data_IF_794957247372
#
_entry.id   IF_794957247372
#
_cell.length_a   1.000
_cell.length_b   1.000
_cell.length_c   1.000
_cell.angle_alpha   90.00
_cell.angle_beta   90.00
_cell.angle_gamma   90.00
#
_symmetry.space_group_name_H-M   'P 1'
#
loop_
_entity.id
_entity.type
_entity.pdbx_description
1 polymer ?
#
# COMPACT_ATOMS: atom_id res chain seq x y z
N UNK A 1 -22.11 38.00 -8.53
CA UNK A 1 -21.13 38.21 -8.69
C UNK A 1 -20.22 37.44 -8.34
N UNK A 2 -20.25 36.02 -8.51
CA UNK A 2 -19.14 34.55 -7.94
C UNK A 2 -17.67 34.47 -8.35
N UNK A 3 -17.02 34.89 -7.57
CA UNK A 3 -15.41 34.73 -7.78
C UNK A 3 -15.00 33.18 -7.70
N UNK A 4 -15.20 32.47 -8.76
CA UNK A 4 -14.33 31.14 -8.90
C UNK A 4 -12.83 31.30 -8.42
N UNK A 5 -12.34 30.85 -7.33
CA UNK A 5 -10.02 30.74 -6.89
C UNK A 5 -10.07 29.23 -7.61
N UNK A 6 -9.43 28.65 -8.56
CA UNK A 6 -8.70 28.18 -9.26
C UNK A 6 -7.89 27.40 -8.14
N UNK A 7 -7.38 26.52 -7.54
CA UNK A 7 -6.19 25.41 -6.56
C UNK A 7 -5.47 25.41 -7.44
N UNK A 8 -4.39 25.75 -7.71
CA UNK A 8 -3.27 24.82 -8.55
C UNK A 8 -2.51 23.88 -7.99
N UNK A 9 -2.45 23.22 -8.36
CA UNK A 9 -1.92 21.74 -7.79
C UNK A 9 -0.87 21.59 -7.82
N UNK A 10 0.25 22.07 -6.69
CA UNK A 10 1.82 22.08 -7.12
C UNK A 10 2.37 20.40 -6.94
N UNK A 11 2.11 20.14 -7.62
CA UNK A 11 3.28 18.29 -7.85
C UNK A 11 4.84 18.92 -7.81
N UNK A 12 5.38 18.43 -6.91
CA UNK A 12 6.30 18.20 -6.57
C UNK A 12 6.73 17.15 -6.99
N UNK A 13 7.70 17.60 -8.50
CA UNK A 13 8.18 16.01 -8.76
C UNK A 13 9.66 15.92 -8.43
N UNK A 14 10.42 15.40 -7.94
CA UNK A 14 11.84 15.35 -7.79
C UNK A 14 12.50 15.35 -9.29
N UNK A 15 13.09 16.15 -9.52
CA UNK A 15 13.81 16.17 -10.88
C UNK A 15 15.47 15.75 -10.60
N UNK A 16 15.85 14.48 -11.04
CA UNK A 16 17.04 13.76 -10.96
C UNK A 16 17.74 15.18 -12.47
N UNK A 17 18.83 15.44 -11.92
CA UNK A 17 19.52 16.49 -12.62
C UNK A 17 20.18 15.30 -13.80
N UNK A 18 19.61 15.37 -14.81
CA UNK A 18 20.70 14.78 -16.06
C UNK A 18 21.01 15.44 -17.14
N UNK A 19 22.33 15.95 -17.35
CA UNK A 19 22.65 16.65 -18.37
C UNK A 19 22.51 15.98 -19.60
N UNK A 20 21.94 16.55 -20.43
CA UNK A 20 21.73 16.19 -21.76
C UNK A 20 21.29 17.65 -22.56
N UNK A 21 22.17 17.84 -24.06
CA UNK A 21 22.45 18.80 -24.90
C UNK A 21 20.98 18.71 -25.24
N UNK A 22 20.67 20.17 -25.94
CA UNK A 22 19.45 20.56 -26.56
C UNK A 22 19.56 20.18 -28.31
N UNK A 23 18.73 19.06 -29.50
CA UNK A 23 18.64 19.77 -30.53
C UNK A 23 17.60 20.17 -30.97
N UNK A 24 17.36 21.27 -31.81
CA UNK A 24 17.08 21.86 -33.00
C UNK A 24 15.44 21.52 -33.48
N UNK A 25 14.62 21.04 -32.48
CA UNK A 25 12.86 20.94 -33.13
C UNK A 25 11.86 21.37 -32.21
N UNK A 26 12.25 22.00 -31.17
CA UNK A 26 10.97 22.54 -30.74
C UNK A 26 9.85 21.95 -30.15
N UNK A 27 9.86 20.70 -30.51
CA UNK A 27 8.60 20.07 -30.29
C UNK A 27 8.65 19.00 -28.93
N UNK A 28 8.05 19.61 -27.62
CA UNK A 28 8.31 18.79 -26.64
C UNK A 28 7.60 17.16 -26.25
N UNK A 29 7.79 16.51 -26.91
CA UNK A 29 7.17 15.23 -27.77
C UNK A 29 7.15 13.91 -25.71
N UNK A 30 6.58 14.26 -25.06
CA UNK A 30 6.33 13.15 -23.62
C UNK A 30 7.64 12.35 -24.33
N UNK A 31 8.13 12.29 -23.45
CA UNK A 31 9.19 10.96 -22.83
C UNK A 31 8.48 10.49 -21.63
N UNK A 32 7.97 8.93 -22.45
CA UNK A 32 7.35 8.39 -21.58
C UNK A 32 9.07 7.49 -20.90
N UNK A 33 8.91 7.89 -19.35
CA UNK A 33 10.52 7.53 -19.04
C UNK A 33 10.33 5.80 -19.10
N UNK A 34 11.38 5.40 -19.83
CA UNK A 34 11.56 3.86 -20.39
C UNK A 34 12.04 2.71 -17.98
N UNK A 35 11.48 3.02 -17.77
CA UNK A 35 11.47 2.92 -16.08
C UNK A 35 11.24 1.18 -15.68
N UNK A 36 9.48 1.35 -16.06
CA UNK A 36 8.63 0.37 -15.66
C UNK A 36 9.46 -0.92 -16.92
N UNK A 37 9.46 -0.69 -17.61
CA UNK A 37 10.20 -1.48 -18.57
C UNK A 37 11.78 -2.18 -18.19
N UNK A 38 12.66 -0.86 -17.63
CA UNK A 38 13.69 -2.13 -16.57
C UNK A 38 13.41 -2.62 -15.47
N UNK A 39 12.39 -2.42 -14.33
CA UNK A 39 11.76 -3.25 -13.43
C UNK A 39 11.07 -4.43 -13.86
N UNK A 40 10.32 -4.50 -15.26
CA UNK A 40 10.12 -5.63 -15.43
C UNK A 40 8.34 -5.18 -14.82
N UNK A 41 7.94 -4.30 -14.39
CA UNK A 41 6.49 -4.10 -13.36
C UNK A 41 5.93 -4.38 -14.54
N UNK A 42 4.55 -4.53 -14.00
CA UNK A 42 3.06 -5.21 -14.91
C UNK A 42 2.57 -3.45 -15.20
N UNK A 43 2.58 -3.34 -16.58
CA UNK A 43 1.28 -2.11 -17.14
C UNK A 43 0.07 -2.24 -16.69
N UNK A 44 -0.79 -0.88 -16.62
CA UNK A 44 -2.23 -0.71 -16.42
C UNK A 44 -2.95 -1.59 -17.93
N UNK A 45 -2.38 -1.60 -18.60
CA UNK A 45 -2.84 -2.03 -19.67
C UNK A 45 -2.80 -3.61 -19.69
N UNK A 46 -1.88 -4.40 -19.55
CA UNK A 46 -1.68 -5.63 -18.88
C UNK A 46 -2.41 -6.59 -18.60
N UNK A 47 -2.83 -8.04 -19.06
CA UNK A 47 -3.81 -8.42 -18.75
C UNK A 47 -4.18 -9.03 -17.54
N UNK A 48 -2.86 -9.46 -16.63
CA UNK A 48 -3.40 -9.23 -15.15
C UNK A 48 -4.00 -8.40 -14.46
N UNK A 49 -3.28 -7.37 -15.26
CA UNK A 49 -3.85 -6.22 -13.96
C UNK A 49 -5.19 -5.66 -14.46
N UNK A 50 -5.41 -5.86 -15.96
CA UNK A 50 -6.91 -5.23 -16.15
C UNK A 50 -8.04 -6.12 -15.68
N UNK A 51 -7.52 -7.60 -15.61
CA UNK A 51 -8.52 -8.86 -15.21
C UNK A 51 -8.68 -8.36 -13.41
N UNK A 52 -7.58 -8.61 -12.75
CA UNK A 52 -7.94 -7.88 -11.18
C UNK A 52 -9.01 -6.82 -11.10
N UNK A 53 -8.25 -5.55 -11.93
CA UNK A 53 -9.10 -4.67 -11.84
C UNK A 53 -10.96 -4.94 -11.95
N UNK A 54 -11.20 -6.16 -13.39
CA UNK A 54 -12.29 -6.00 -13.47
C UNK A 54 -13.05 -6.69 -12.38
N UNK A 55 -12.10 -7.79 -11.40
CA UNK A 55 -12.96 -8.15 -10.59
C UNK A 55 -13.16 -7.92 -9.39
N UNK A 56 -12.73 -6.89 -8.99
CA UNK A 56 -12.51 -6.20 -8.03
C UNK A 56 -13.87 -4.86 -8.32
N UNK A 57 -13.89 -4.57 -9.35
CA UNK A 57 -15.35 -4.42 -10.06
C UNK A 57 -16.50 -4.35 -9.95
N UNK A 58 -16.89 -5.87 -10.38
CA UNK A 58 -17.68 -6.45 -10.19
C UNK A 58 -18.50 -7.27 -8.47
N UNK A 59 -17.36 -6.78 -7.43
CA UNK A 59 -17.74 -6.50 -6.07
C UNK A 59 -18.17 -5.32 -5.72
N UNK A 60 -17.96 -4.22 -6.47
CA UNK A 60 -19.22 -2.91 -6.09
C UNK A 60 -20.42 -3.03 -6.07
N UNK A 61 -20.71 -2.37 -4.84
CA UNK A 61 -22.28 -2.47 -4.52
C UNK A 61 -22.70 -0.86 -5.58
N UNK A 62 -24.42 -0.52 -5.62
CA UNK A 62 -25.38 0.64 -5.57
C UNK A 62 -24.93 1.46 -4.64
N UNK A 63 -24.15 1.29 -3.86
CA UNK A 63 -23.61 2.08 -2.88
C UNK A 63 -22.34 2.74 -2.69
N UNK A 64 -21.67 2.42 -3.64
CA UNK A 64 -20.62 2.84 -3.96
C UNK A 64 -19.49 2.02 -3.56
N UNK A 65 -19.97 1.63 -2.42
CA UNK A 65 -18.94 0.24 -1.47
C UNK A 65 -18.60 -0.85 -2.15
N UNK A 66 -17.46 -1.76 -1.53
CA UNK A 66 -17.20 -3.15 -1.98
C UNK A 66 -17.52 -3.74 -0.94
N UNK A 67 -17.80 -5.47 -1.48
CA UNK A 67 -17.90 -6.73 -0.35
C UNK A 67 -16.76 -7.82 -0.96
N UNK A 68 -16.21 -8.56 -0.31
CA UNK A 68 -15.42 -9.44 -0.14
C UNK A 68 -15.84 -10.50 -1.91
N UNK A 69 -17.07 -10.51 -2.20
CA UNK A 69 -17.66 -11.12 -3.46
C UNK A 69 -18.49 -10.53 -4.14
N UNK A 70 -18.58 -10.47 -5.29
CA UNK A 70 -19.87 -10.42 -5.97
C UNK A 70 -20.99 -10.20 -5.16
N UNK A 71 -22.14 -9.35 -5.02
CA UNK A 71 -23.33 -9.44 -4.49
C UNK A 71 -23.34 -9.26 -2.54
N UNK A 72 -22.05 -9.55 -2.07
CA UNK A 72 -21.58 -9.13 -0.59
C UNK A 72 -21.98 -7.58 0.01
N UNK A 73 -22.41 -7.49 0.91
CA UNK A 73 -22.93 -6.02 1.63
C UNK A 73 -20.90 -5.46 1.99
N UNK A 74 -20.98 -4.18 1.36
CA UNK A 74 -20.07 -3.39 1.19
C UNK A 74 -19.61 -3.10 2.76
N UNK A 75 -18.57 -3.25 2.61
CA UNK A 75 -17.58 -2.77 4.21
C UNK A 75 -16.58 -1.67 4.36
N UNK A 76 -16.54 -0.98 5.03
CA UNK A 76 -15.28 0.22 4.94
C UNK A 76 -14.05 -0.59 4.96
N UNK A 77 -13.45 -1.24 5.09
CA UNK A 77 -11.72 -2.44 5.06
C UNK A 77 -12.05 -2.52 3.36
N UNK A 78 -12.93 -3.63 3.04
CA UNK A 78 -12.88 -3.75 1.37
C UNK A 78 -13.03 -1.93 0.72
N UNK A 79 -13.88 -1.48 0.93
CA UNK A 79 -13.54 0.17 -0.12
C UNK A 79 -12.55 0.42 0.49
N UNK A 80 -11.61 0.76 1.83
CA UNK A 80 -10.77 1.12 1.91
C UNK A 80 -9.68 1.03 0.82
N UNK A 81 -9.34 -0.62 0.98
CA UNK A 81 -8.35 -1.31 0.65
C UNK A 81 -8.60 -1.20 -1.36
N UNK A 82 -9.84 -1.52 -1.78
CA UNK A 82 -9.91 -1.43 -3.27
C UNK A 82 -9.73 0.53 -3.66
N UNK A 83 -10.35 1.10 -2.70
CA UNK A 83 -9.55 2.44 -2.96
C UNK A 83 -8.31 2.46 -3.24
N UNK A 84 -7.16 2.61 -2.42
CA UNK A 84 -6.17 2.27 -2.26
C UNK A 84 -5.46 1.93 -3.79
N UNK A 85 -6.00 0.13 -3.80
CA UNK A 85 -5.54 -0.19 -4.84
C UNK A 85 -5.89 0.95 -6.42
N UNK A 86 -6.45 1.60 -6.48
CA UNK A 86 -7.30 1.86 -7.77
C UNK A 86 -6.37 3.24 -8.41
N UNK A 87 -6.34 3.88 -7.21
CA UNK A 87 -5.45 5.18 -6.72
C UNK A 87 -4.18 4.91 -7.08
N UNK A 88 -3.99 3.69 -6.52
CA UNK A 88 -2.08 3.12 -6.81
C UNK A 88 -2.04 2.59 -8.20
N UNK A 89 -2.78 2.45 -8.79
CA UNK A 89 -3.34 2.37 -10.41
C UNK A 89 -3.76 3.75 -11.37
N UNK A 90 -3.62 4.84 -10.59
CA UNK A 90 -3.82 6.38 -11.21
C UNK A 90 -5.14 6.37 -11.75
N UNK A 91 -6.42 5.36 -11.14
CA UNK A 91 -7.29 5.70 -11.50
C UNK A 91 -8.31 6.69 -10.35
N UNK A 92 -9.10 7.21 -11.00
CA UNK A 92 -9.99 8.18 -10.80
C UNK A 92 -11.29 7.42 -10.07
N UNK A 93 -11.68 7.59 -8.68
CA UNK A 93 -12.78 7.29 -8.15
C UNK A 93 -14.00 6.90 -9.22
N UNK A 94 -14.35 8.44 -9.48
CA UNK A 94 -15.55 8.95 -10.42
C UNK A 94 -15.68 7.72 -11.52
N UNK A 95 -14.42 7.24 -11.88
CA UNK A 95 -14.95 6.31 -13.05
C UNK A 95 -15.30 5.25 -13.20
N UNK A 96 -15.49 4.96 -11.43
CA UNK A 96 -15.94 3.85 -10.82
C UNK A 96 -17.14 4.18 -10.24
N UNK A 97 -17.97 4.68 -10.66
CA UNK A 97 -19.14 4.93 -9.81
C UNK A 97 -20.39 4.10 -10.00
N UNK A 98 -20.90 3.70 -9.20
CA UNK A 98 -22.66 2.70 -9.20
C UNK A 98 -23.37 3.36 -8.66
N UNK A 99 -24.70 3.20 -8.89
CA UNK A 99 -26.05 3.68 -8.53
C UNK A 99 -25.91 5.21 -7.95
N UNK A 100 -24.56 5.86 -8.85
CA UNK A 100 -24.22 7.06 -8.46
C UNK A 100 -23.41 7.62 -7.31
N UNK A 101 -22.49 6.74 -6.80
CA UNK A 101 -21.94 6.95 -5.91
C UNK A 101 -20.35 5.71 -6.09
N UNK A 102 -19.25 6.88 -5.81
CA UNK A 102 -18.04 6.03 -5.60
C UNK A 102 -17.50 5.44 -4.34
N UNK A 103 -16.29 4.78 -4.13
CA UNK A 103 -15.81 4.70 -2.93
C UNK A 103 -15.38 4.76 -1.96
N UNK A 104 -15.11 6.90 -2.68
CA UNK A 104 -14.85 7.70 -1.32
C UNK A 104 -16.31 8.98 -0.96
N UNK A 105 -17.76 8.50 -1.43
CA UNK A 105 -18.78 9.15 -1.90
C UNK A 105 -19.29 7.78 -0.06
N UNK A 106 -18.91 6.31 -0.28
CA UNK A 106 -19.35 5.30 0.67
C UNK A 106 -18.45 5.15 1.82
N UNK A 107 -17.20 5.61 1.60
CA UNK A 107 -16.30 6.05 2.87
C UNK A 107 -16.36 7.20 3.91
N UNK A 108 -16.82 8.49 3.31
CA UNK A 108 -17.40 9.19 3.84
C UNK A 108 -18.46 9.35 4.42
N UNK A 109 -19.39 8.54 3.20
CA UNK A 109 -20.86 8.13 4.42
C UNK A 109 -21.12 7.67 5.90
N UNK A 110 -19.83 6.57 5.36
CA UNK A 110 -20.13 5.20 6.56
C UNK A 110 -18.65 5.69 7.61
N UNK A 111 -18.42 6.64 7.83
CA UNK A 111 -16.99 7.00 8.62
C UNK A 111 -17.15 6.77 10.24
N UNK A 112 -18.44 6.58 10.68
CA UNK A 112 -18.83 6.48 11.97
C UNK A 112 -18.88 4.90 11.97
N UNK A 113 -18.68 3.91 11.48
CA UNK A 113 -18.91 2.34 11.37
C UNK A 113 -17.09 2.38 12.12
N UNK A 114 -16.41 3.11 11.59
CA UNK A 114 -14.60 2.77 11.91
C UNK A 114 -15.09 2.63 13.80
N UNK A 115 -15.53 3.65 14.46
CA UNK A 115 -15.42 3.67 15.99
C UNK A 115 -16.20 1.85 16.68
N UNK A 116 -16.73 1.35 15.32
CA UNK A 116 -17.05 0.01 15.76
C UNK A 116 -16.11 -1.29 15.75
N UNK A 117 -14.87 -0.91 14.87
CA UNK A 117 -14.38 -1.62 14.17
C UNK A 117 -13.23 -2.25 15.04
N UNK A 118 -12.63 -3.95 15.31
CA UNK A 118 -11.94 -4.28 16.44
C UNK A 118 -10.08 -3.80 15.78
N UNK A 119 -9.31 -3.14 16.40
CA UNK A 119 -7.94 -2.82 15.80
C UNK A 119 -8.49 -1.15 15.39
N UNK A 120 -9.24 -0.69 15.84
CA UNK A 120 -9.63 1.08 15.26
C UNK A 120 -8.61 1.46 14.89
N UNK A 121 -7.44 1.65 15.25
CA UNK A 121 -5.88 2.50 15.13
C UNK A 121 -5.89 1.93 13.66
N UNK A 122 -5.19 1.23 13.29
CA UNK A 122 -5.30 0.72 11.86
C UNK A 122 -5.94 0.26 11.31
N UNK A 123 -7.24 0.23 11.56
CA UNK A 123 -8.28 0.87 10.53
C UNK A 123 -8.26 2.62 10.38
N UNK A 124 -8.32 2.90 11.17
CA UNK A 124 -7.87 4.65 10.82
C UNK A 124 -7.14 4.74 9.76
N UNK A 125 -5.48 4.32 10.16
CA UNK A 125 -4.68 4.18 9.00
C UNK A 125 -5.00 4.29 8.02
N UNK A 126 -5.70 2.41 7.74
CA UNK A 126 -5.67 2.18 6.76
C UNK A 126 -6.64 3.29 5.24
N UNK A 127 -8.14 3.69 6.46
CA UNK A 127 -8.78 4.56 5.82
C UNK A 127 -7.96 6.06 5.38
N UNK A 128 -7.62 6.25 6.12
CA UNK A 128 -7.39 7.73 6.01
C UNK A 128 -5.45 7.89 4.85
N UNK A 129 -5.27 6.63 4.49
CA UNK A 129 -4.46 6.29 3.28
C UNK A 129 -5.33 5.97 2.19
N UNK A 130 -6.76 5.16 2.00
CA UNK A 130 -7.28 5.47 1.38
C UNK A 130 -7.84 6.81 0.71
N UNK A 131 -8.50 7.86 1.85
CA UNK A 131 -8.87 8.99 1.24
C UNK A 131 -7.27 10.02 0.89
N UNK A 132 -6.63 9.87 1.21
CA UNK A 132 -5.15 10.32 0.79
C UNK A 132 -4.88 10.15 -0.38
N UNK A 133 -4.79 9.32 -0.63
CA UNK A 133 -4.27 8.06 -2.17
C UNK A 133 -5.51 8.54 -3.32
N UNK A 134 -6.49 8.65 -2.74
CA UNK A 134 -7.61 9.12 -3.70
C UNK A 134 -7.45 10.67 -3.96
N UNK A 135 -6.69 11.44 -3.61
CA UNK A 135 -6.65 12.91 -3.07
C UNK A 135 -7.53 14.04 -2.62
N UNK A 136 -7.94 13.41 -1.70
CA UNK A 136 -9.18 13.69 -0.55
C UNK A 136 -8.09 14.37 0.81
N UNK A 137 -8.16 15.33 1.22
CA UNK A 137 -7.70 15.92 2.34
C UNK A 137 -8.09 15.09 3.73
N UNK A 138 -7.45 14.31 4.53
CA UNK A 138 -8.19 13.67 5.63
C UNK A 138 -8.45 14.84 6.69
N UNK A 139 -7.73 15.98 6.78
CA UNK A 139 -7.81 17.18 8.03
C UNK A 139 -9.55 17.65 8.13
N UNK A 140 -10.52 17.44 7.26
CA UNK A 140 -11.90 17.58 7.23
C UNK A 140 -12.87 16.79 6.51
N UNK A 141 -13.36 15.80 7.33
CA UNK A 141 -14.16 14.56 6.77
C UNK A 141 -15.53 14.95 7.46
N UNK A 142 -16.26 15.43 7.14
CA UNK A 142 -17.67 16.00 7.59
C UNK A 142 -17.43 16.31 9.19
N UNK A 143 -16.21 17.53 9.25
CA UNK A 143 -16.35 18.15 10.61
C UNK A 143 -14.83 17.11 11.62
N UNK A 144 -14.61 16.03 11.10
CA UNK A 144 -13.86 14.87 11.38
C UNK A 144 -12.21 15.37 11.03
N UNK A 145 -10.98 15.65 11.73
CA UNK A 145 -9.77 15.81 11.22
C UNK A 145 -9.10 14.42 12.20
N UNK A 146 -9.25 14.31 11.03
CA UNK A 146 -8.39 12.13 11.15
C UNK A 146 -6.86 12.38 11.49
N UNK A 147 -5.94 13.20 10.56
CA UNK A 147 -5.19 13.42 10.51
C UNK A 147 -4.39 13.99 12.21
N UNK A 148 -5.31 14.83 12.83
CA UNK A 148 -4.93 14.88 14.18
C UNK A 148 -5.94 13.45 14.99
N UNK A 149 -6.38 12.79 15.21
CA UNK A 149 -7.06 11.81 14.92
C UNK A 149 -5.96 10.63 15.18
N UNK A 150 -4.93 10.28 14.26
CA UNK A 150 -4.22 9.47 13.69
C UNK A 150 -2.66 9.96 15.02
N UNK A 151 -2.24 11.06 15.11
CA UNK A 151 -1.79 11.48 15.49
C UNK A 151 -1.87 11.89 17.40
N UNK A 152 -2.79 11.48 17.71
CA UNK A 152 -3.39 11.37 18.95
C UNK A 152 -2.98 9.69 19.71
N UNK A 153 -3.19 8.87 18.20
CA UNK A 153 -2.81 7.52 19.01
C UNK A 153 -1.19 7.35 19.36
N UNK A 154 -0.51 8.76 18.96
CA UNK A 154 1.03 8.50 19.57
C UNK A 154 0.82 8.47 20.93
N UNK A 155 1.73 7.59 21.69
CA UNK A 155 2.35 7.47 23.05
C UNK A 155 3.70 7.65 23.28
N UNK A 156 3.78 8.33 24.37
CA UNK A 156 4.98 9.14 25.01
C UNK A 156 6.34 7.61 24.72
N UNK A 157 6.26 6.61 25.16
CA UNK A 157 7.45 5.80 24.47
C UNK A 157 7.36 5.47 22.75
N UNK A 158 6.84 6.11 21.99
CA UNK A 158 6.98 6.30 20.65
C UNK A 158 6.31 4.79 19.76
N UNK A 159 5.78 4.05 20.55
CA UNK A 159 4.63 3.27 20.26
C UNK A 159 3.27 3.86 19.33
N UNK A 160 2.69 3.76 18.53
CA UNK A 160 1.63 4.31 18.16
C UNK A 160 0.38 3.43 17.73
N UNK A 161 -0.91 3.58 19.19
CA UNK A 161 -2.03 2.72 18.68
C UNK A 161 -2.22 1.67 19.93
N UNK A 162 -2.34 0.28 19.61
CA UNK A 162 -1.98 -0.29 20.64
C UNK A 162 -1.40 -1.27 21.30
N UNK A 163 -1.04 -0.95 22.62
CA UNK A 163 0.10 -1.38 23.13
C UNK A 163 0.45 -3.06 22.79
N UNK A 164 1.18 -3.57 21.89
CA UNK A 164 1.72 -4.80 21.11
C UNK A 164 1.43 -5.22 19.77
N UNK A 165 0.51 -4.18 19.50
CA UNK A 165 -0.11 -4.56 18.13
C UNK A 165 0.38 -3.59 16.89
N UNK A 166 1.96 -3.46 16.36
CA UNK A 166 2.33 -2.99 15.01
C UNK A 166 2.34 -3.14 14.11
N UNK A 167 1.60 -3.60 13.82
CA UNK A 167 0.30 -3.27 12.31
C UNK A 167 -0.33 -2.34 12.55
N UNK A 168 -0.68 -1.10 13.75
CA UNK A 168 -1.69 -0.46 13.66
C UNK A 168 -0.21 0.90 13.48
N UNK A 169 0.94 0.62 14.25
CA UNK A 169 1.99 1.19 13.95
C UNK A 169 1.98 1.53 12.52
N UNK A 170 2.19 0.20 12.00
CA UNK A 170 2.72 0.81 10.87
C UNK A 170 1.65 1.87 9.64
N UNK A 171 0.41 1.03 9.63
CA UNK A 171 -0.48 1.85 9.03
C UNK A 171 -0.82 3.66 9.83
N UNK A 172 -0.72 3.58 10.99
CA UNK A 172 -0.65 5.03 11.18
C UNK A 172 0.76 6.40 10.62
N UNK A 173 1.72 5.22 10.71
CA UNK A 173 2.67 5.82 9.65
C UNK A 173 2.80 6.14 8.66
N UNK A 174 2.32 5.20 7.52
CA UNK A 174 1.96 5.05 6.70
C UNK A 174 0.69 6.03 5.87
N UNK A 175 -0.10 6.19 7.26
CA UNK A 175 -1.59 6.81 6.59
C UNK A 175 -1.04 9.12 7.26
N UNK A 176 -0.02 9.33 8.42
CA UNK A 176 0.75 10.50 7.84
C UNK A 176 1.85 10.71 7.08
N UNK A 177 2.34 9.87 6.65
CA UNK A 177 3.05 10.18 5.16
C UNK A 177 2.22 10.29 4.06
N UNK A 178 0.82 9.92 3.87
CA UNK A 178 0.47 10.01 2.89
C UNK A 178 -0.39 11.33 3.37
N UNK A 179 -0.82 12.02 4.04
CA UNK A 179 -1.10 13.16 4.51
C UNK A 179 0.09 14.18 4.70
N UNK A 180 0.92 13.61 4.25
CA UNK A 180 2.32 14.94 4.14
C UNK A 180 3.16 15.47 5.62
N UNK A 181 3.00 14.15 6.66
CA UNK A 181 3.15 14.55 8.05
C UNK A 181 4.73 13.72 7.94
N UNK A 182 5.30 12.93 7.24
CA UNK A 182 6.56 11.95 7.33
C UNK A 182 7.17 13.00 8.54
N UNK A 183 7.96 14.42 8.28
CA UNK A 183 8.52 14.81 9.26
C UNK A 183 8.41 15.37 10.76
N UNK A 184 6.66 15.03 11.47
CA UNK A 184 6.44 15.30 11.85
C UNK A 184 7.10 14.39 13.60
N UNK A 185 6.86 15.02 14.50
CA UNK A 185 7.68 14.66 15.92
C UNK A 185 7.22 13.03 16.09
N UNK A 186 5.73 12.69 16.01
CA UNK A 186 4.79 11.52 16.38
C UNK A 186 5.58 10.74 15.45
N UNK A 187 5.78 11.02 13.84
CA UNK A 187 6.74 9.52 12.76
C UNK A 187 7.47 9.44 13.50
N UNK A 188 8.76 10.43 13.95
CA UNK A 188 9.99 10.28 14.23
C UNK A 188 9.63 9.25 15.06
N UNK A 189 8.91 9.27 16.05
CA UNK A 189 9.20 9.28 17.77
C UNK A 189 8.45 7.10 17.00
N UNK A 190 7.64 7.07 16.21
CA UNK A 190 7.27 5.87 16.06
C UNK A 190 8.50 4.60 14.98
N UNK A 191 9.17 5.73 14.21
CA UNK A 191 10.70 5.02 13.39
C UNK A 191 11.18 4.41 14.60
N UNK A 192 11.48 5.32 15.29
CA UNK A 192 12.60 4.82 16.41
C UNK A 192 12.09 4.10 17.27
N UNK A 193 11.06 3.71 17.84
CA UNK A 193 10.03 2.66 18.48
C UNK A 193 10.23 1.29 17.40
N UNK A 194 9.74 1.64 16.28
CA UNK A 194 9.91 0.44 15.30
C UNK A 194 11.52 -0.02 15.19
N UNK A 195 12.43 1.00 14.76
CA UNK A 195 13.68 0.11 15.03
C UNK A 195 14.10 -0.41 16.20
N UNK A 196 13.87 0.15 17.46
CA UNK A 196 14.11 -0.48 18.80
C UNK A 196 13.81 -1.93 18.87
N UNK A 197 12.38 -2.36 18.21
CA UNK A 197 12.08 -3.42 18.62
C UNK A 197 12.57 -4.51 17.33
N UNK A 198 13.12 -4.22 16.47
CA UNK A 198 13.92 -5.15 15.40
C UNK A 198 14.31 -6.25 15.75
N UNK A 199 14.03 -7.06 15.57
CA UNK A 199 14.69 -8.23 16.41
C UNK A 199 16.25 -8.91 15.78
N UNK A 200 16.96 -9.87 16.42
CA UNK A 200 18.12 -10.12 16.08
C UNK A 200 18.12 -10.62 14.75
N UNK A 201 17.23 -11.59 14.19
CA UNK A 201 17.16 -11.90 12.62
C UNK A 201 16.83 -10.72 11.83
N UNK A 202 16.73 -9.49 12.37
CA UNK A 202 16.49 -8.78 11.41
C UNK A 202 15.12 -8.22 10.72
N UNK A 203 14.15 -9.38 11.60
CA UNK A 203 12.58 -8.86 10.91
C UNK A 203 11.98 -8.39 12.42
N UNK A 204 10.68 -8.29 12.15
CA UNK A 204 9.62 -7.68 13.42
C UNK A 204 8.94 -9.14 13.73
N UNK A 205 8.37 -9.23 15.13
CA UNK A 205 6.73 -9.77 15.56
C UNK A 205 6.34 -9.44 15.81
N UNK A 206 4.87 -10.14 15.25
CA UNK A 206 4.06 -9.10 15.14
C UNK A 206 3.31 -8.77 16.84
N UNK A 207 3.29 -8.83 17.82
CA UNK A 207 3.29 -8.41 19.24
C UNK A 207 4.82 -7.92 19.44
N UNK A 208 5.54 -7.15 18.85
CA UNK A 208 6.65 -6.20 19.76
C UNK A 208 7.19 -7.07 20.28
N UNK A 209 7.54 -8.20 20.48
CA UNK A 209 8.59 -8.92 20.61
C UNK A 209 10.06 -8.93 20.42
N UNK A 210 10.85 -10.14 21.16
CA UNK A 210 12.03 -9.95 20.63
C UNK A 210 11.99 -11.33 19.60
N UNK A 211 11.13 -11.92 19.23
CA UNK A 211 10.98 -13.09 18.58
C UNK A 211 9.58 -13.66 17.80
N UNK A 212 9.26 -14.13 16.77
CA UNK A 212 8.30 -14.53 16.46
C UNK A 212 7.88 -13.78 15.06
N UNK A 213 9.32 -13.29 14.83
CA UNK A 213 9.03 -12.63 13.03
C UNK A 213 8.27 -13.33 11.96
N UNK A 214 7.47 -12.64 11.47
CA UNK A 214 7.44 -13.14 10.06
C UNK A 214 7.07 -12.13 8.99
N UNK A 215 7.48 -12.35 7.88
CA UNK A 215 7.49 -11.96 6.63
C UNK A 215 6.28 -10.64 6.37
N UNK A 216 5.21 -11.04 6.73
CA UNK A 216 4.03 -10.17 6.64
C UNK A 216 3.79 -8.88 7.17
N UNK A 217 4.29 -9.25 8.60
CA UNK A 217 5.03 -7.58 9.57
C UNK A 217 6.09 -7.08 9.57
N UNK A 218 7.29 -7.46 8.61
CA UNK A 218 8.35 -7.34 8.52
C UNK A 218 8.12 -6.54 7.25
N UNK A 219 7.43 -6.66 6.09
CA UNK A 219 7.54 -6.22 5.20
C UNK A 219 6.71 -4.84 5.14
N UNK A 220 5.54 -4.94 5.88
CA UNK A 220 4.49 -3.83 6.49
C UNK A 220 5.23 -2.42 7.04
N UNK A 221 6.33 -3.17 8.02
CA UNK A 221 6.76 -1.99 8.65
C UNK A 221 8.52 -1.69 7.87
N UNK A 222 8.60 -2.35 6.86
CA UNK A 222 9.76 -1.91 6.02
C UNK A 222 9.10 -0.93 4.92
N UNK A 223 7.59 -0.54 4.64
CA UNK A 223 6.77 0.14 4.07
C UNK A 223 6.75 1.34 4.97
N UNK A 224 6.26 1.27 6.33
CA UNK A 224 6.13 2.11 6.99
C UNK A 224 7.76 2.96 7.59
N UNK A 225 8.99 2.61 7.29
CA UNK A 225 9.73 2.99 7.93
C UNK A 225 10.19 3.84 6.92
N UNK A 226 10.23 3.21 5.55
CA UNK A 226 10.86 4.48 4.50
C UNK A 226 9.68 4.88 4.24
N UNK A 227 8.07 5.19 4.00
CA UNK A 227 7.38 6.26 3.68
C UNK A 227 7.74 7.42 4.98
N UNK A 228 7.94 6.92 6.13
CA UNK A 228 7.94 7.65 7.30
C UNK A 228 9.45 8.49 7.09
N UNK A 229 10.10 8.47 5.84
CA UNK A 229 11.09 9.44 5.68
C UNK A 229 12.58 8.55 6.39
N UNK A 230 12.44 6.99 6.72
CA UNK A 230 14.01 6.03 7.00
C UNK A 230 14.79 6.11 5.94
N UNK A 231 16.04 6.11 6.01
CA UNK A 231 16.83 5.78 4.98
C UNK A 231 16.64 4.18 4.23
N UNK A 232 16.43 4.43 2.58
CA UNK A 232 16.57 2.89 2.14
C UNK A 232 17.43 2.16 2.35
N UNK A 233 18.88 2.95 2.53
CA UNK A 233 20.09 2.28 2.78
C UNK A 233 20.47 2.25 4.04
N UNK A 234 19.51 2.47 5.81
CA UNK A 234 19.42 2.42 6.94
C UNK A 234 19.71 0.82 7.34
N UNK A 235 20.50 0.93 8.26
CA UNK A 235 20.81 -0.39 9.13
C UNK A 235 19.82 -1.47 9.16
N UNK A 236 18.12 -0.64 9.63
CA UNK A 236 16.93 -1.27 9.45
C UNK A 236 16.87 -1.81 8.58
N UNK A 237 16.24 -1.09 7.54
CA UNK A 237 16.02 -1.33 6.17
C UNK A 237 16.78 -2.83 5.75
N UNK A 238 18.21 -2.49 5.32
CA UNK A 238 18.72 -3.61 5.09
C UNK A 238 18.81 -4.95 6.10
N UNK A 239 18.96 -4.75 7.15
CA UNK A 239 18.36 -5.99 7.91
C UNK A 239 17.07 -6.58 7.52
N UNK A 240 15.98 -6.25 7.24
CA UNK A 240 14.40 -6.30 7.01
C UNK A 240 14.59 -6.68 5.68
N UNK A 241 14.95 -6.29 4.74
CA UNK A 241 15.27 -6.82 3.53
C UNK A 241 16.60 -8.06 3.62
N UNK A 242 17.18 -8.53 4.27
CA UNK A 242 17.91 -9.45 4.24
C UNK A 242 17.11 -10.49 4.99
N UNK A 243 16.00 -10.38 6.42
CA UNK A 243 15.55 -11.20 6.70
C UNK A 243 14.72 -11.73 5.67
N UNK A 244 13.86 -11.14 4.82
CA UNK A 244 12.54 -11.30 3.87
C UNK A 244 13.64 -11.91 2.96
N UNK A 245 14.53 -11.88 2.76
CA UNK A 245 15.49 -12.76 1.53
C UNK A 245 16.13 -14.12 2.08
N UNK A 246 15.90 -14.26 3.10
CA UNK A 246 15.59 -15.49 4.14
C UNK A 246 14.37 -16.41 4.05
N UNK A 247 13.62 -15.49 3.95
CA UNK A 247 12.06 -16.35 3.61
C UNK A 247 11.11 -16.35 2.44
N UNK A 248 12.47 -16.16 1.36
CA UNK A 248 12.34 -16.46 0.33
C UNK A 248 12.27 -17.71 -0.54
N UNK A 249 11.60 -18.57 -0.82
CA UNK A 249 11.44 -20.40 -1.42
C UNK A 249 12.03 -20.37 -3.04
N UNK A 250 11.93 -21.57 -3.01
CA UNK A 250 12.36 -21.42 -4.50
C UNK A 250 11.61 -21.30 -5.68
N UNK A 251 10.19 -21.58 -5.27
CA UNK A 251 8.96 -21.10 -6.67
C UNK A 251 9.14 -19.46 -6.30
N UNK A 252 9.96 -18.32 -5.69
CA UNK A 252 10.23 -16.88 -5.67
C UNK A 252 9.44 -16.27 -4.91
N UNK A 253 8.13 -16.96 -4.50
CA UNK A 253 7.36 -16.35 -3.39
C UNK A 253 7.85 -16.79 -1.98
N UNK A 254 6.78 -15.70 -1.51
CA UNK A 254 7.86 -15.56 0.70
C UNK A 254 6.48 -16.49 1.23
N UNK A 255 7.69 -16.63 2.97
CA UNK A 255 6.63 -17.22 3.65
C UNK A 255 7.12 -18.31 3.86
N UNK A 256 7.65 -18.87 5.82
CA UNK A 256 8.04 -20.17 6.03
C UNK A 256 6.61 -21.33 6.07
N UNK A 257 5.38 -20.47 6.24
CA UNK A 257 4.29 -21.61 5.64
C UNK A 257 3.83 -22.37 4.44
N UNK A 258 4.99 -21.76 3.71
CA UNK A 258 4.72 -22.09 1.74
C UNK A 258 4.08 -20.88 1.74
N UNK A 259 4.72 -20.55 0.48
CA UNK A 259 4.48 -19.10 -0.37
C UNK A 259 2.74 -19.13 -0.77
N UNK A 260 2.74 -17.79 -1.07
CA UNK A 260 1.24 -16.85 -0.63
C UNK A 260 1.22 -15.59 -1.07
N UNK A 261 0.06 -15.28 -1.71
CA UNK A 261 0.01 -14.15 -2.21
C UNK A 261 -0.21 -12.82 -1.23
N UNK A 262 -0.27 -12.95 -0.29
CA UNK A 262 -0.72 -12.23 1.02
C UNK A 262 0.45 -11.67 1.40
N UNK A 263 1.40 -12.46 1.54
CA UNK A 263 3.31 -12.66 1.78
C UNK A 263 3.90 -11.93 0.68
N UNK A 264 3.58 -12.40 -0.82
CA UNK A 264 4.35 -11.85 -1.93
C UNK A 264 3.86 -10.34 -2.18
N UNK A 265 2.49 -9.94 -1.98
CA UNK A 265 2.13 -8.83 -1.92
C UNK A 265 2.96 -7.25 -1.34
N UNK A 266 2.67 -8.01 0.11
CA UNK A 266 3.49 -6.75 1.06
C UNK A 266 5.28 -7.01 0.40
N UNK A 267 5.65 -8.50 0.52
CA UNK A 267 7.33 -8.11 0.62
C UNK A 267 7.25 -7.24 -0.84
N UNK A 268 6.69 -7.65 -2.39
CA UNK A 268 7.36 -6.51 -3.51
C UNK A 268 6.97 -5.38 -3.22
N UNK A 269 5.42 -4.74 -2.38
CA UNK A 269 6.02 -3.70 -1.89
C UNK A 269 6.73 -3.23 -1.41
N UNK A 270 6.99 -3.91 0.07
CA UNK A 270 8.63 -3.22 0.53
C UNK A 270 9.48 -2.95 -0.19
N UNK A 271 9.98 -4.10 -1.51
CA UNK A 271 11.20 -4.32 -2.36
C UNK A 271 11.19 -2.87 -3.29
N UNK A 272 9.54 -2.23 -3.53
CA UNK A 272 9.42 -1.40 -4.49
C UNK A 272 9.86 -0.05 -3.40
N UNK A 273 9.63 0.31 -2.03
CA UNK A 273 9.48 1.51 -1.60
C UNK A 273 11.43 0.91 -1.01
N UNK A 274 11.50 0.31 -1.13
CA UNK A 274 13.36 0.24 -0.91
C UNK A 274 13.82 0.20 -2.33
N UNK A 275 13.41 0.90 -3.54
CA UNK A 275 14.48 1.06 -4.31
C UNK A 275 14.79 -0.42 -5.36
N UNK A 276 14.10 -1.23 -4.50
CA UNK A 276 14.41 -2.76 -5.50
C UNK A 276 13.80 -3.26 -6.24
N UNK A 277 14.38 -3.48 -7.47
CA UNK A 277 13.40 -4.48 -8.56
C UNK A 277 13.23 -6.23 -8.06
N UNK A 278 11.94 -5.92 -7.87
CA UNK A 278 11.19 -7.45 -7.14
C UNK A 278 11.84 -9.07 -8.13
N UNK A 279 11.52 -8.30 -9.60
CA UNK A 279 12.56 -9.66 -10.18
C UNK A 279 13.98 -10.51 -10.30
N UNK A 280 14.46 -8.90 -9.98
CA UNK A 280 15.83 -9.16 -9.44
C UNK A 280 16.12 -10.26 -8.16
N UNK A 281 15.22 -10.35 -7.82
CA UNK A 281 15.06 -11.14 -6.38
C UNK A 281 14.77 -12.75 -6.57
N UNK A 282 15.78 -13.71 -7.17
CA UNK A 282 15.67 -14.78 -7.65
C UNK A 282 16.11 -16.05 -7.22
N UNK A 283 15.42 -17.08 -6.83
CA UNK A 283 15.56 -18.24 -6.60
C UNK A 283 15.26 -19.29 -7.96
N UNK A 284 16.75 -19.56 -8.64
CA UNK A 284 16.89 -20.02 -9.98
C UNK A 284 16.41 -19.35 -10.82
N UNK A 285 15.19 -19.57 -11.51
CA UNK A 285 14.46 -18.72 -12.71
C UNK A 285 13.10 -17.79 -12.41
N UNK A 286 12.54 -18.35 -10.96
CA UNK A 286 11.91 -18.01 -10.32
C UNK A 286 11.96 -16.92 -9.66
N UNK A 287 11.06 -15.89 -9.79
CA UNK A 287 11.07 -13.71 -8.70
C UNK A 287 9.43 -14.08 -8.17
N UNK A 288 9.46 -13.42 -7.21
CA UNK A 288 8.15 -12.61 -6.42
C UNK A 288 6.84 -12.40 -7.67
N UNK A 289 7.64 -11.49 -8.79
CA UNK A 289 6.45 -11.42 -9.40
C UNK A 289 5.80 -12.64 -9.99
N UNK A 290 6.91 -13.46 -10.72
CA UNK A 290 6.76 -14.55 -11.70
C UNK A 290 5.56 -15.53 -10.04
N UNK A 291 5.69 -15.42 -9.05
CA UNK A 291 5.23 -16.62 -7.94
C UNK A 291 3.72 -15.80 -8.21
N UNK A 292 3.59 -14.52 -7.38
CA UNK A 292 2.05 -14.11 -7.39
C UNK A 292 1.51 -14.25 -8.73
N UNK A 293 1.49 -13.91 -9.99
CA UNK A 293 1.02 -14.13 -11.09
C UNK A 293 0.44 -15.03 -11.51
N UNK A 294 1.54 -16.20 -10.82
CA UNK A 294 0.86 -17.94 -10.68
C UNK A 294 -0.28 -17.98 -9.64
N UNK A 295 -0.72 -17.09 -9.40
CA UNK A 295 -1.68 -17.34 -8.01
C UNK A 295 -3.25 -16.80 -8.63
N UNK A 296 -3.06 -15.93 -9.68
CA UNK A 296 -4.13 -15.40 -10.55
C UNK A 296 -4.87 -16.57 -11.29
N UNK A 297 -6.46 -16.25 -10.97
CA UNK A 297 -7.37 -17.01 -11.84
C UNK A 297 -7.91 -16.57 -12.86
N UNK A 298 -8.67 -17.51 -13.93
CA UNK A 298 -9.26 -16.91 -15.39
C UNK A 298 -10.03 -15.43 -14.42
N UNK A 299 -10.63 -15.42 -13.93
CA UNK A 299 -11.77 -14.18 -13.30
C UNK A 299 -10.86 -13.34 -12.71
N UNK A 300 -9.58 -13.08 -12.59
CA UNK A 300 -8.88 -11.78 -12.44
C UNK A 300 -8.71 -12.08 -11.00
N UNK A 301 -9.38 -12.37 -10.46
CA UNK A 301 -8.82 -12.69 -8.93
C UNK A 301 -7.90 -13.79 -8.79
N UNK A 302 -6.84 -13.11 -7.17
CA UNK A 302 -5.30 -13.48 -7.25
C UNK A 302 -5.71 -14.31 -6.11
N UNK A 303 -5.40 -15.43 -6.03
CA UNK A 303 -5.92 -16.49 -5.09
C UNK A 303 -5.39 -16.52 -3.98
N UNK A 304 -5.16 -17.08 -2.31
CA UNK A 304 -3.86 -17.34 -1.02
C UNK A 304 -3.08 -18.22 -1.50
N UNK A 305 -3.33 -19.54 -2.27
CA UNK A 305 -2.74 -20.26 -2.59
C UNK A 305 -2.94 -20.93 -3.94
N UNK A 306 -2.18 -21.84 -4.43
CA UNK A 306 -3.00 -22.55 -5.99
C UNK A 306 -4.39 -23.55 -5.65
N UNK A 307 -4.22 -24.05 -4.84
CA UNK A 307 -5.21 -24.57 -4.71
C UNK A 307 -6.49 -23.99 -3.22
N UNK A 308 -6.16 -22.76 -2.99
CA UNK A 308 -6.99 -22.08 -1.86
C UNK A 308 -7.57 -20.42 -2.33
N UNK A 309 -8.46 -20.34 -2.31
CA UNK A 309 -8.59 -18.57 -2.26
C UNK A 309 -8.46 -17.67 -1.34
N UNK A 310 -8.92 -18.50 -0.11
CA UNK A 310 -8.48 -17.60 1.09
C UNK A 310 -9.43 -16.17 1.51
N UNK A 311 -8.66 -15.46 1.00
CA UNK A 311 -9.17 -13.90 1.48
C UNK A 311 -8.73 -13.22 -0.16
N UNK A 312 -9.05 -13.78 -1.37
CA UNK A 312 -8.73 -13.34 -2.55
C UNK A 312 -8.80 -11.74 -2.77
N UNK A 313 -10.01 -11.25 -2.49
CA UNK A 313 -9.97 -10.03 -2.41
C UNK A 313 -9.29 -9.24 -2.30
N UNK A 314 -8.83 -9.03 -0.89
CA UNK A 314 -7.47 -8.39 -0.35
C UNK A 314 -6.37 -8.70 -1.03
N UNK A 315 -6.33 -10.19 -1.49
CA UNK A 315 -4.90 -10.43 -2.08
C UNK A 315 -4.92 -9.62 -3.63
N UNK A 316 -6.46 -9.59 -4.16
CA UNK A 316 -5.68 -9.06 -5.52
C UNK A 316 -6.33 -7.24 -5.71
N UNK A 317 -6.52 -6.66 -4.66
CA UNK A 317 -6.39 -5.46 -4.29
C UNK A 317 -4.77 -5.33 -3.92
N UNK A 318 -4.25 -6.21 -3.10
CA UNK A 318 -2.72 -5.98 -3.02
C UNK A 318 -1.96 -6.17 -3.87
N UNK A 319 -2.18 -7.22 -4.63
CA UNK A 319 -1.78 -7.68 -6.27
C UNK A 319 -1.69 -6.66 -7.08
N UNK A 320 -3.03 -5.65 -7.74
CA UNK A 320 -2.58 -4.96 -8.02
C UNK A 320 -1.45 -3.75 -7.64
N UNK A 321 -1.64 -3.07 -5.87
CA UNK A 321 -0.17 -2.43 -5.61
C UNK A 321 0.98 -2.86 -5.82
N UNK A 322 1.21 -4.19 -5.85
CA UNK A 322 2.62 -4.99 -5.71
C UNK A 322 2.89 -5.08 -6.93
N UNK A 323 2.12 -5.40 -8.38
CA UNK A 323 2.55 -5.98 -9.42
C UNK A 323 3.05 -4.47 -10.58
N UNK A 324 2.50 -3.40 -9.60
CA UNK A 324 2.27 -2.43 -10.80
C UNK A 324 3.64 -1.34 -10.53
N UNK A 325 4.20 -2.09 -9.17
CA UNK A 325 5.67 -1.25 -9.27
C UNK A 325 5.11 0.02 -7.15
N UNK A 326 3.80 0.03 -7.43
CA UNK A 326 3.46 0.51 -5.95
C UNK A 326 4.03 0.16 -4.69
N UNK A 327 4.00 1.18 -3.70
CA UNK A 327 4.55 1.12 -2.46
C UNK A 327 2.99 1.61 -1.39
N UNK A 328 3.48 1.44 -0.38
CA UNK A 328 2.61 2.18 0.65
C UNK A 328 3.37 3.41 1.58
N UNK A 329 2.50 4.77 1.66
CA UNK A 329 1.04 4.76 0.61
C UNK A 329 1.52 5.19 -0.81
N UNK A 330 0.40 4.65 -1.46
CA UNK A 330 0.73 4.87 -3.36
C UNK A 330 0.83 6.69 -3.46
#
# INVERSE_FOLDING_TARGET
MIKLFGAVLASVVFLGIATGTIDGSGEKNPVVTNDSLELGLLSMSDGPIVSAINYLSSCQNEDGGFGPDPESESNIKDTAIVTIAFASAGKNMSDFAKGGKNSLDYLIERQAELDNLSNVEAQVGRYVTALASAGLDPRDIKGKNYVQILKSYCRPDGEVGKEFYIWDDAWIVIALAACNESHSNEVKSALEHLKSIQTAKGGWAWNGGTSGEDPDTASIILCALICGGEDADSDAVKRGLQYLSSEQNADGGFSSVGSNAATDGWAIMALNAAGQNPRSWKKGSSDPIGHLLSLQQDDGSIWWKKDSKGFSFEWTANGIIALTGGRMPP
#
